data_IF_388688508984
#
_entry.id   IF_388688508984
#
_cell.length_a   1.000
_cell.length_b   1.000
_cell.length_c   1.000
_cell.angle_alpha   90.00
_cell.angle_beta   90.00
_cell.angle_gamma   90.00
#
_symmetry.space_group_name_H-M   'P 1'
#
loop_
_entity.id
_entity.type
_entity.pdbx_description
1 polymer ?
#
# COMPACT_ATOMS: atom_id res chain seq x y z
N UNK A 1 -2.79 -23.53 -21.73
CA UNK A 1 -3.28 -21.91 -22.36
C UNK A 1 -4.42 -21.53 -22.07
N UNK A 2 -4.78 -22.41 -21.05
CA UNK A 2 -6.46 -21.88 -20.92
C UNK A 2 -6.92 -22.14 -19.28
N UNK A 3 -6.15 -20.61 -18.81
CA UNK A 3 -6.70 -20.53 -16.93
C UNK A 3 -7.67 -19.54 -17.24
N UNK A 4 -8.64 -20.20 -16.41
CA UNK A 4 -9.53 -19.10 -15.79
C UNK A 4 -9.01 -17.79 -15.66
N UNK A 5 -7.83 -17.41 -15.23
CA UNK A 5 -7.36 -16.31 -14.82
C UNK A 5 -6.82 -15.48 -15.78
N UNK A 6 -6.54 -16.23 -17.04
CA UNK A 6 -6.43 -15.04 -18.63
C UNK A 6 -7.63 -15.03 -18.69
N UNK A 7 -8.70 -16.10 -18.79
CA UNK A 7 -10.31 -15.76 -19.38
C UNK A 7 -10.83 -15.10 -18.81
N UNK A 8 -10.90 -14.84 -17.36
CA UNK A 8 -11.96 -13.39 -16.64
C UNK A 8 -11.02 -12.73 -15.67
N UNK A 9 -9.97 -12.06 -16.41
CA UNK A 9 -9.27 -10.70 -15.65
C UNK A 9 -10.28 -10.04 -14.59
N UNK A 10 -11.90 -9.75 -15.22
CA UNK A 10 -12.85 -8.75 -14.96
C UNK A 10 -13.05 -9.38 -13.30
N UNK A 11 -12.95 -11.24 -13.51
CA UNK A 11 -13.91 -11.60 -12.20
C UNK A 11 -12.88 -11.35 -11.06
N UNK A 12 -10.98 -11.32 -11.31
CA UNK A 12 -9.92 -10.99 -10.18
C UNK A 12 -10.34 -9.44 -10.18
N UNK A 13 -10.79 -8.61 -10.75
CA UNK A 13 -10.86 -7.26 -10.42
C UNK A 13 -12.09 -6.81 -9.62
N UNK A 14 -13.26 -7.82 -9.54
CA UNK A 14 -14.57 -8.11 -9.17
C UNK A 14 -14.08 -7.55 -7.59
N UNK A 15 -12.67 -9.32 -7.02
CA UNK A 15 -12.46 -9.58 -5.71
C UNK A 15 -11.42 -8.63 -5.39
N UNK A 16 -10.70 -7.87 -6.22
CA UNK A 16 -9.84 -6.87 -5.90
C UNK A 16 -10.84 -5.50 -5.18
N UNK A 17 -11.97 -5.46 -5.44
CA UNK A 17 -12.86 -4.26 -5.53
C UNK A 17 -13.67 -4.39 -4.07
N UNK A 18 -14.23 -5.45 -4.21
CA UNK A 18 -14.90 -5.93 -2.73
C UNK A 18 -13.91 -6.05 -1.84
N UNK A 19 -12.69 -6.83 -1.70
CA UNK A 19 -11.91 -6.88 -0.87
C UNK A 19 -11.68 -5.17 -0.53
N UNK A 20 -11.12 -4.48 -0.93
CA UNK A 20 -11.23 -2.93 -0.82
C UNK A 20 -12.26 -2.45 0.04
N UNK A 21 -13.67 -2.65 -0.12
CA UNK A 21 -14.73 -2.26 0.18
C UNK A 21 -14.77 -2.59 1.54
N UNK A 22 -14.25 -3.58 1.98
CA UNK A 22 -14.35 -4.82 2.91
C UNK A 22 -13.20 -4.44 4.24
N UNK A 23 -11.73 -3.75 3.68
CA UNK A 23 -10.56 -3.22 4.25
C UNK A 23 -11.18 -1.89 4.78
N UNK A 24 -11.58 -1.16 3.51
CA UNK A 24 -12.14 0.27 4.10
C UNK A 24 -13.15 0.19 5.50
N UNK A 25 -14.18 -0.97 5.07
CA UNK A 25 -14.68 -0.81 6.62
C UNK A 25 -14.16 -1.44 7.68
N UNK A 26 -13.12 -2.15 7.42
CA UNK A 26 -12.45 -2.49 8.52
C UNK A 26 -11.43 -1.47 9.41
N UNK A 27 -11.15 -0.65 8.53
CA UNK A 27 -10.03 0.62 9.16
C UNK A 27 -10.33 1.37 10.62
N UNK A 28 -11.13 1.76 10.64
CA UNK A 28 -11.72 2.55 12.08
C UNK A 28 -11.78 1.67 13.03
N UNK A 29 -11.78 -0.07 12.98
CA UNK A 29 -11.84 -1.04 14.02
C UNK A 29 -9.98 -0.87 13.80
N UNK A 30 -9.48 -1.58 13.00
CA UNK A 30 -7.77 -1.84 12.95
C UNK A 30 -7.02 0.13 13.62
N UNK A 31 -7.47 0.49 13.47
CA UNK A 31 -7.36 2.17 13.61
C UNK A 31 -7.33 2.22 15.33
N UNK A 32 -8.68 2.14 15.70
CA UNK A 32 -8.92 1.92 17.13
C UNK A 32 -7.75 1.18 18.10
N UNK A 33 -8.10 -0.22 17.41
CA UNK A 33 -7.12 -0.92 18.37
C UNK A 33 -5.85 -0.65 18.10
N UNK A 34 -5.03 -0.68 16.85
CA UNK A 34 -3.58 -0.57 16.48
C UNK A 34 -3.12 0.76 16.62
N UNK A 35 -3.63 1.61 16.23
CA UNK A 35 -3.27 2.71 15.93
C UNK A 35 -2.32 3.05 14.50
N UNK A 36 -2.35 4.48 14.00
CA UNK A 36 -1.80 4.67 12.81
C UNK A 36 -0.73 4.29 12.46
N UNK A 37 0.40 3.99 13.35
CA UNK A 37 1.74 3.47 13.35
C UNK A 37 2.05 1.96 12.64
N UNK A 38 1.15 1.08 13.73
CA UNK A 38 1.12 -0.34 13.78
C UNK A 38 0.03 -0.58 11.85
N UNK A 39 -0.92 0.02 11.90
CA UNK A 39 -1.74 0.00 10.69
C UNK A 39 -1.09 0.61 9.29
N UNK A 40 0.00 1.12 9.44
CA UNK A 40 0.73 1.60 8.51
C UNK A 40 1.96 0.51 8.12
N UNK A 41 2.65 -0.11 9.37
CA UNK A 41 3.55 -0.96 9.23
C UNK A 41 2.51 -2.41 8.72
N UNK A 42 1.66 -2.29 8.90
CA UNK A 42 0.83 -3.82 8.51
C UNK A 42 1.12 -3.84 6.86
N UNK A 43 0.52 -2.64 6.80
CA UNK A 43 0.63 -2.22 5.34
C UNK A 43 1.93 -2.51 4.63
N UNK A 44 2.77 -1.90 4.57
CA UNK A 44 4.05 -2.42 4.50
C UNK A 44 4.73 -3.57 4.60
N UNK A 45 4.04 -4.62 5.29
CA UNK A 45 4.29 -6.26 5.02
C UNK A 45 3.18 -7.11 4.39
N UNK A 46 1.92 -6.48 4.12
CA UNK A 46 1.34 -7.00 3.20
C UNK A 46 1.84 -6.74 1.58
N UNK A 47 2.32 -5.32 1.42
CA UNK A 47 3.35 -5.20 -0.03
C UNK A 47 4.25 -6.13 -0.36
N UNK A 48 5.06 -6.72 0.89
CA UNK A 48 6.28 -7.57 1.30
C UNK A 48 5.35 -8.68 0.91
N UNK A 49 4.13 -9.26 1.35
CA UNK A 49 3.82 -10.28 1.39
C UNK A 49 3.20 -10.80 -0.35
N UNK A 50 2.92 -9.83 -0.80
CA UNK A 50 2.10 -9.26 -2.13
C UNK A 50 3.13 -9.68 -3.42
N UNK A 51 4.11 -8.77 -3.60
CA UNK A 51 5.30 -8.94 -3.89
C UNK A 51 6.23 -10.76 -3.91
N UNK A 52 6.23 -11.18 -2.90
CA UNK A 52 6.88 -12.22 -2.36
C UNK A 52 5.58 -13.54 -3.28
N UNK A 53 4.25 -12.88 -3.04
CA UNK A 53 3.33 -14.26 -3.37
C UNK A 53 3.14 -14.26 -5.22
N UNK A 54 3.39 -12.79 -5.55
CA UNK A 54 3.79 -12.85 -6.90
C UNK A 54 4.97 -13.49 -7.72
N UNK A 55 5.78 -13.42 -6.90
CA UNK A 55 6.88 -14.13 -7.41
C UNK A 55 7.00 -15.72 -7.70
N UNK A 56 6.11 -16.94 -6.46
CA UNK A 56 5.95 -17.94 -7.01
C UNK A 56 4.45 -18.32 -7.12
N UNK A 57 3.84 -16.90 -7.19
CA UNK A 57 2.61 -17.28 -8.19
C UNK A 57 2.41 -17.78 -9.30
N UNK A 58 1.66 -18.55 -9.98
CA UNK A 58 2.42 -18.95 -11.47
C UNK A 58 0.28 -18.85 -12.51
N UNK A 59 0.06 -18.48 -13.34
CA UNK A 59 -0.83 -19.31 -13.96
C UNK A 59 -1.75 -19.86 -13.91
N UNK A 60 -0.56 -21.02 -14.01
CA UNK A 60 -1.71 -22.48 -13.30
C UNK A 60 -1.75 -22.88 -12.15
N UNK A 61 -1.52 -23.58 -11.46
CA UNK A 61 -1.81 -24.51 -10.15
C UNK A 61 -1.36 -23.21 -8.78
N UNK A 62 -0.42 -21.90 -9.43
CA UNK A 62 -0.46 -21.29 -8.31
C UNK A 62 -1.18 -19.49 -8.64
N UNK A 63 -2.42 -20.35 -9.33
CA UNK A 63 -3.22 -18.94 -9.48
C UNK A 63 -4.08 -18.35 -8.09
N UNK A 64 -4.27 -19.42 -6.97
CA UNK A 64 -4.60 -19.01 -5.82
C UNK A 64 -3.65 -17.78 -5.23
N UNK A 65 -2.36 -18.04 -5.22
CA UNK A 65 -1.52 -17.28 -4.65
C UNK A 65 -1.55 -15.63 -5.59
N UNK A 66 -2.49 -15.80 -6.33
CA UNK A 66 -2.29 -14.93 -7.10
C UNK A 66 -3.86 -13.66 -7.01
N UNK A 67 -4.38 -14.82 -6.67
CA UNK A 67 -6.10 -14.14 -6.22
C UNK A 67 -5.20 -13.45 -4.35
N UNK A 68 -5.13 -14.42 -4.05
CA UNK A 68 -4.57 -13.91 -2.56
C UNK A 68 -3.87 -12.83 -2.57
N UNK A 69 -2.90 -12.29 -3.20
CA UNK A 69 -1.82 -11.31 -3.84
C UNK A 69 -3.08 -9.97 -3.94
N UNK A 70 -4.14 -10.15 -4.78
CA UNK A 70 -4.55 -9.62 -4.99
C UNK A 70 -5.84 -8.83 -3.77
N UNK A 71 -5.98 -10.17 -3.27
CA UNK A 71 -6.92 -9.13 -1.63
C UNK A 71 -6.07 -8.65 -0.79
N UNK A 72 -4.64 -9.35 -0.69
CA UNK A 72 -3.80 -8.23 0.19
C UNK A 72 -3.90 -7.20 -0.47
N UNK A 73 -3.68 -7.09 -1.44
CA UNK A 73 -3.37 -5.45 -2.20
C UNK A 73 -4.67 -4.54 -1.71
N UNK A 74 -5.78 -5.23 -1.72
CA UNK A 74 -6.97 -4.08 -1.25
C UNK A 74 -6.53 -3.25 -0.25
N UNK A 75 -6.00 -4.21 1.14
CA UNK A 75 -5.62 -4.06 2.37
C UNK A 75 -4.17 -3.09 2.69
N UNK A 76 -3.72 -3.56 1.60
CA UNK A 76 -2.14 -2.89 1.49
C UNK A 76 -2.01 -1.68 1.13
N UNK A 77 -3.11 -1.35 0.23
CA UNK A 77 -3.22 -0.03 -0.20
C UNK A 77 -4.05 0.67 0.34
N UNK A 78 -5.50 0.47 0.92
CA UNK A 78 -6.49 1.24 1.49
C UNK A 78 -5.57 1.05 3.14
N UNK A 79 -5.14 0.38 3.38
CA UNK A 79 -4.26 0.64 4.93
C UNK A 79 -3.13 2.21 4.68
N UNK A 80 -2.13 1.72 3.68
CA UNK A 80 -1.72 2.75 3.62
C UNK A 80 -2.03 4.13 3.54
N UNK A 81 -3.16 4.00 2.57
CA UNK A 81 -3.35 5.47 1.50
C UNK A 81 -4.26 6.25 3.05
N UNK A 82 -5.37 5.77 3.89
CA UNK A 82 -6.24 6.08 4.43
C UNK A 82 -5.80 6.22 5.96
N UNK A 83 -4.81 5.69 6.42
CA UNK A 83 -3.96 6.10 7.68
C UNK A 83 -2.84 6.89 7.36
N UNK A 84 -2.28 7.18 6.67
CA UNK A 84 -1.49 8.16 5.79
C UNK A 84 -2.21 9.22 5.40
N UNK A 85 -3.16 9.51 5.31
CA UNK A 85 -3.78 10.44 5.21
C UNK A 85 -4.52 11.32 6.15
N UNK A 86 -5.33 10.44 7.11
CA UNK A 86 -5.28 10.83 8.51
C UNK A 86 -3.96 11.01 9.01
N UNK A 87 -2.81 10.72 9.47
CA UNK A 87 -1.54 11.49 10.20
C UNK A 87 -1.40 12.51 9.66
N UNK A 88 -1.46 12.72 8.52
CA UNK A 88 -1.05 14.13 7.52
C UNK A 88 -2.05 15.18 7.98
N UNK A 89 -3.67 14.62 8.20
CA UNK A 89 -4.94 15.47 8.87
C UNK A 89 -4.22 15.69 10.27
N UNK A 90 -4.05 14.66 10.94
CA UNK A 90 -3.38 15.38 11.94
C UNK A 90 -2.21 15.93 12.32
N UNK A 91 -1.57 16.46 11.81
CA UNK A 91 -0.53 17.31 12.07
C UNK A 91 -0.80 18.28 11.19
N UNK A 92 -1.83 18.50 10.15
CA UNK A 92 -1.89 20.07 9.98
C UNK A 92 -3.36 20.94 10.53
N UNK A 93 -3.43 21.97 10.37
CA UNK A 93 -4.12 22.73 10.80
C UNK A 93 -5.75 22.71 9.76
N UNK A 94 -6.59 22.90 10.51
CA UNK A 94 -7.67 22.32 9.74
C UNK A 94 -8.04 22.93 8.75
N UNK A 95 -7.34 24.23 8.55
CA UNK A 95 -7.66 24.96 7.12
C UNK A 95 -6.73 24.67 5.99
N UNK A 96 -5.98 24.02 6.08
CA UNK A 96 -5.02 23.34 4.99
C UNK A 96 -5.33 21.73 5.12
N UNK A 97 -5.63 20.85 6.04
CA UNK A 97 -6.63 19.23 5.85
C UNK A 97 -6.54 18.59 4.38
N UNK A 98 -8.00 19.37 3.60
CA UNK A 98 -8.01 18.71 2.65
C UNK A 98 -7.14 18.93 1.91
N UNK A 99 -6.12 20.45 1.74
CA UNK A 99 -4.83 20.00 1.11
C UNK A 99 -3.66 19.36 1.27
N UNK A 100 -3.35 19.12 1.96
CA UNK A 100 -2.62 18.16 2.71
C UNK A 100 -2.69 16.68 2.44
N UNK A 101 -4.08 16.08 2.53
CA UNK A 101 -4.30 14.90 2.25
C UNK A 101 -4.03 15.14 0.64
N UNK A 102 -4.89 15.54 -0.17
CA UNK A 102 -4.68 15.84 -1.68
C UNK A 102 -3.59 15.61 -2.09
N UNK A 103 -2.32 16.59 -1.52
CA UNK A 103 -0.78 16.47 -2.03
C UNK A 103 -0.36 15.16 -1.65
N UNK A 104 -0.30 14.37 -0.20
CA UNK A 104 -0.04 13.17 0.19
C UNK A 104 -0.47 12.00 -1.07
N UNK A 105 -1.68 12.08 -1.68
CA UNK A 105 -2.30 11.03 -2.29
C UNK A 105 -1.78 11.29 -3.85
N UNK A 106 -2.08 12.60 -4.47
CA UNK A 106 -0.74 13.19 -5.45
C UNK A 106 0.76 12.35 -5.62
N UNK A 107 1.45 13.03 -3.92
CA UNK A 107 3.01 12.32 -4.03
C UNK A 107 2.91 10.73 -4.08
N UNK A 108 1.65 9.97 -3.24
CA UNK A 108 1.73 8.24 -3.27
C UNK A 108 1.56 7.91 -4.77
N UNK A 109 0.27 8.01 -5.25
CA UNK A 109 -0.39 7.82 -6.18
C UNK A 109 -0.27 8.12 -7.87
N UNK A 110 0.45 9.31 -7.62
CA UNK A 110 1.05 10.10 -8.81
C UNK A 110 2.28 10.37 -9.54
N UNK A 111 2.93 11.06 -8.36
CA UNK A 111 4.42 11.40 -9.16
C UNK A 111 5.35 10.15 -8.33
N UNK A 112 4.77 9.16 -7.16
CA UNK A 112 5.37 8.22 -6.76
C UNK A 112 5.19 7.22 -7.94
N UNK A 113 3.93 6.69 -8.58
CA UNK A 113 3.70 5.92 -8.93
C UNK A 113 4.75 6.07 -11.13
N UNK A 114 4.66 7.38 -11.06
CA UNK A 114 4.97 7.67 -12.34
C UNK A 114 7.00 7.51 -11.97
N UNK A 115 7.81 7.63 -11.37
CA UNK A 115 8.78 7.88 -10.94
C UNK A 115 9.62 6.52 -10.75
N UNK A 116 8.67 5.88 -9.86
CA UNK A 116 8.44 4.22 -9.66
C UNK A 116 8.29 3.53 -10.80
N UNK A 117 7.99 3.58 -11.30
CA UNK A 117 7.59 3.13 -12.60
C UNK A 117 8.91 3.06 -13.68
N UNK A 118 9.41 4.48 -13.94
CA UNK A 118 10.61 4.91 -14.98
C UNK A 118 11.68 4.35 -14.24
N UNK A 119 11.99 4.12 -13.10
CA UNK A 119 13.14 3.78 -12.63
C UNK A 119 12.93 2.07 -12.14
N UNK A 120 11.90 1.33 -12.04
CA UNK A 120 11.77 -0.28 -12.08
C UNK A 120 12.10 -0.48 -13.79
N UNK A 121 11.28 -0.12 -14.77
CA UNK A 121 11.74 -0.20 -15.66
C UNK A 121 12.46 -0.27 -16.39
N UNK A 122 13.48 0.58 -15.90
CA UNK A 122 14.87 1.04 -16.70
C UNK A 122 15.86 -0.35 -15.42
N UNK A 123 15.60 -0.78 -14.28
CA UNK A 123 16.20 -1.65 -13.56
C UNK A 123 16.10 -3.02 -14.29
N UNK A 124 14.74 -3.34 -15.00
CA UNK A 124 14.78 -4.39 -15.23
C UNK A 124 14.93 -4.58 -16.36
N UNK A 125 15.18 -3.62 -17.27
CA UNK A 125 15.59 -3.51 -18.59
C UNK A 125 16.98 -4.27 -18.41
N UNK A 126 17.82 -3.23 -17.82
CA UNK A 126 19.26 -3.74 -17.61
C UNK A 126 19.64 -5.08 -16.81
N UNK A 127 19.03 -5.43 -15.98
CA UNK A 127 19.21 -6.13 -14.75
C UNK A 127 18.49 -7.88 -15.22
N UNK A 128 17.34 -7.50 -15.72
CA UNK A 128 16.51 -8.98 -15.43
C UNK A 128 16.25 -9.09 -16.99
N UNK A 129 16.53 -8.70 -17.71
CA UNK A 129 15.97 -8.68 -19.37
C UNK A 129 17.28 -9.73 -19.53
N UNK A 130 16.73 -10.93 -20.06
CA UNK A 130 17.86 -11.90 -20.76
C UNK A 130 18.32 -11.76 -22.10
N UNK A 131 19.24 -12.15 -23.14
CA UNK A 131 20.05 -12.22 -24.09
C UNK A 131 19.01 -12.81 -25.20
N UNK A 132 17.89 -12.80 -24.57
CA UNK A 132 16.92 -13.51 -26.06
C UNK A 132 15.51 -12.76 -25.18
N UNK A 133 16.03 -11.18 -24.81
CA UNK A 133 14.86 -10.38 -24.42
C UNK A 133 13.04 -11.20 -23.31
N UNK A 134 13.37 -12.49 -23.09
CA UNK A 134 12.93 -12.74 -22.23
C UNK A 134 13.14 -12.44 -20.69
N UNK A 135 11.53 -12.21 -20.00
CA UNK A 135 11.69 -11.48 -18.59
C UNK A 135 11.86 -12.16 -17.40
N UNK A 136 12.54 -12.13 -16.57
CA UNK A 136 12.74 -12.85 -15.51
C UNK A 136 11.85 -12.76 -14.47
N UNK A 137 10.69 -12.74 -14.54
CA UNK A 137 9.18 -12.28 -13.83
C UNK A 137 9.85 -12.78 -11.92
N UNK A 138 9.98 -14.18 -11.89
CA UNK A 138 10.62 -14.11 -10.45
C UNK A 138 11.44 -13.54 -9.51
N UNK A 139 12.60 -13.07 -10.53
CA UNK A 139 13.06 -12.51 -10.23
C UNK A 139 12.84 -11.08 -9.85
N UNK A 140 12.16 -10.88 -10.96
CA UNK A 140 11.84 -9.15 -10.80
C UNK A 140 11.20 -8.85 -9.49
N UNK A 141 10.27 -9.92 -9.63
CA UNK A 141 8.89 -9.77 -8.31
C UNK A 141 9.66 -10.04 -6.66
N UNK A 142 10.19 -11.17 -6.92
CA UNK A 142 11.47 -10.69 -5.27
C UNK A 142 11.90 -9.75 -5.34
N UNK A 143 12.94 -9.26 -6.12
CA UNK A 143 13.62 -7.81 -5.71
C UNK A 143 12.90 -6.84 -5.72
N UNK A 144 11.81 -6.64 -5.92
CA UNK A 144 10.74 -5.88 -5.50
C UNK A 144 10.24 -6.12 -3.90
N UNK A 145 9.99 -7.55 -3.70
CA UNK A 145 9.62 -7.94 -2.61
C UNK A 145 10.66 -7.78 -1.38
N UNK A 146 12.10 -7.76 -1.78
CA UNK A 146 13.41 -7.57 -1.09
C UNK A 146 13.38 -5.89 -0.46
N UNK A 147 13.21 -5.26 -1.68
CA UNK A 147 12.56 -3.49 -1.66
C UNK A 147 12.06 -3.02 -0.39
N UNK A 148 10.76 -3.62 -0.90
CA UNK A 148 9.90 -3.06 0.03
C UNK A 148 9.90 -3.96 1.65
N UNK A 149 10.69 -4.76 1.57
CA UNK A 149 11.09 -5.25 2.66
C UNK A 149 12.27 -4.44 3.75
N UNK A 150 12.80 -4.02 2.73
CA UNK A 150 14.05 -3.24 3.34
C UNK A 150 13.44 -1.56 3.59
N UNK A 151 12.37 -0.81 2.62
CA UNK A 151 11.49 -0.04 3.25
C UNK A 151 10.42 -0.23 4.35
N UNK A 152 10.32 -1.42 4.54
CA UNK A 152 9.58 -1.56 5.41
C UNK A 152 10.34 -1.38 7.15
N UNK A 153 11.23 -2.33 6.98
CA UNK A 153 12.12 -2.46 7.78
C UNK A 153 12.74 -1.17 8.82
N UNK A 154 13.37 0.00 7.43
CA UNK A 154 13.14 1.46 7.42
C UNK A 154 12.23 1.86 8.24
N UNK A 155 11.10 2.05 7.37
CA UNK A 155 9.89 2.64 8.14
C UNK A 155 9.68 2.04 9.45
N UNK A 156 9.62 1.04 9.85
CA UNK A 156 9.77 0.41 11.38
C UNK A 156 10.78 1.35 12.71
N UNK A 157 11.99 1.19 11.58
CA UNK A 157 13.33 2.27 12.69
C UNK A 157 12.85 3.52 12.80
N UNK A 158 12.95 4.26 12.02
CA UNK A 158 12.68 5.78 11.36
C UNK A 158 11.58 5.83 12.10
N UNK A 159 10.60 5.44 11.84
CA UNK A 159 8.73 6.36 12.21
C UNK A 159 8.38 6.62 13.97
N UNK A 160 9.01 7.24 14.55
CA UNK A 160 8.68 7.61 15.81
C UNK A 160 7.35 8.29 16.09
N UNK A 161 6.75 6.91 16.90
CA UNK A 161 5.05 7.72 17.34
C UNK A 161 4.91 9.22 18.07
N UNK A 162 5.00 10.17 17.20
CA UNK A 162 4.96 11.93 17.23
C UNK A 162 3.04 11.82 17.93
N UNK A 163 2.76 11.81 19.00
CA UNK A 163 1.62 11.86 19.40
C UNK A 163 0.79 13.04 18.74
N UNK A 164 -0.37 13.10 17.79
CA UNK A 164 -0.45 14.43 17.51
C UNK A 164 -1.12 15.40 18.63
N UNK A 165 -0.23 16.56 18.41
CA UNK A 165 -0.01 17.63 18.64
C UNK A 165 -1.64 18.49 19.33
N UNK A 166 -2.34 18.58 17.98
CA UNK A 166 -3.68 19.20 17.89
C UNK A 166 -4.38 18.93 18.66
N UNK A 167 -4.95 17.69 19.30
CA UNK A 167 -5.97 17.20 20.37
C UNK A 167 -6.19 17.75 21.79
N UNK A 168 -5.16 18.83 22.15
CA UNK A 168 -4.80 19.57 23.17
C UNK A 168 -5.64 20.67 23.12
N UNK A 169 -5.40 21.88 21.95
CA UNK A 169 -6.04 23.00 22.23
C UNK A 169 -6.99 22.92 21.32
N UNK A 170 -7.45 22.56 20.53
CA UNK A 170 -8.96 21.89 20.25
C UNK A 170 -10.04 21.85 21.23
N UNK A 171 -9.90 21.23 22.72
CA UNK A 171 -11.03 20.98 23.77
C UNK A 171 -11.08 22.12 24.39
N UNK A 172 -9.77 22.90 24.48
CA UNK A 172 -9.94 24.25 25.09
C UNK A 172 -10.77 25.11 24.38
N UNK A 173 -10.67 25.30 23.30
CA UNK A 173 -11.77 26.14 22.74
C UNK A 173 -13.02 26.11 22.20
N UNK A 174 -13.72 24.71 22.80
CA UNK A 174 -15.22 24.39 22.61
C UNK A 174 -15.69 24.09 23.80
N UNK A 175 -14.66 24.14 25.18
CA UNK A 175 -15.27 24.34 26.61
C UNK A 175 -15.39 25.68 27.15
N UNK A 176 -15.69 26.79 26.12
CA UNK A 176 -15.46 28.36 26.67
C UNK A 176 -16.90 28.86 26.36
N UNK A 177 -17.54 27.99 25.81
CA UNK A 177 -19.49 28.67 25.12
C UNK A 177 -20.26 27.26 26.04
N UNK A 178 -19.90 27.05 26.61
CA UNK A 178 -21.06 25.84 27.49
C UNK A 178 -21.79 26.85 28.54
#
# INVERSE_FOLDING_TARGET
>A
KDTIAVKYPAIIMSISQISETLFILAIPFFMKRFGIKRVMLMSMFAWVLRFGLFGYGNPGDGLWMIILSCIVYGMAFDFFNISGSLFIEGQTSPKIRASAQGLFMMMTNGFGAIIGSMASGYIIDLFFTNPDKTLQWKNIWLSFAGYSLVVAILFMILFKDEKPKYNEEDRTGVGALA
#
